data_IF_691158464913
#
_entry.id   IF_691158464913
#
_cell.length_a   1.000
_cell.length_b   1.000
_cell.length_c   1.000
_cell.angle_alpha   90.00
_cell.angle_beta   90.00
_cell.angle_gamma   90.00
#
_symmetry.space_group_name_H-M   'P 1'
#
loop_
_entity.id
_entity.type
_entity.pdbx_description
1 polymer ?
2 non-polymer ?
3 non-polymer ?
4 water ?
#
# COMPACT_ATOMS: atom_id res chain seq x y z
N UNK A 2 17.50 23.38 13.50
CA UNK A 2 16.90 24.72 13.79
C UNK A 2 15.38 24.67 14.00
N UNK A 3 14.69 23.79 13.29
CA UNK A 3 13.31 23.44 13.60
C UNK A 3 13.16 21.95 13.83
N UNK A 4 12.46 21.59 14.90
CA UNK A 4 12.10 20.19 15.14
C UNK A 4 10.58 20.06 15.08
N UNK A 5 10.11 19.04 14.36
CA UNK A 5 8.69 18.69 14.33
C UNK A 5 8.52 17.26 14.85
N UNK A 6 7.36 16.99 15.45
CA UNK A 6 7.05 15.63 15.91
C UNK A 6 6.15 14.90 14.89
N UNK A 7 6.50 13.65 14.62
CA UNK A 7 5.78 12.84 13.63
C UNK A 7 5.49 11.45 14.21
N UNK A 8 4.24 11.03 14.17
CA UNK A 8 3.87 9.69 14.62
C UNK A 8 4.17 8.65 13.59
N UNK A 9 4.60 7.48 14.05
CA UNK A 9 4.79 6.32 13.18
C UNK A 9 4.00 5.15 13.75
N UNK A 10 2.85 4.87 13.13
CA UNK A 10 1.96 3.80 13.56
C UNK A 10 2.21 2.57 12.69
N UNK A 11 2.66 1.49 13.32
CA UNK A 11 3.06 0.28 12.59
C UNK A 11 2.46 -1.00 13.16
N UNK A 12 2.41 -2.04 12.34
CA UNK A 12 2.07 -3.38 12.83
C UNK A 12 3.30 -4.26 12.75
N UNK A 13 3.98 -4.43 13.88
CA UNK A 13 5.18 -5.26 13.94
C UNK A 13 4.96 -6.65 14.53
N UNK A 14 3.81 -6.85 15.17
CA UNK A 14 3.57 -8.08 15.92
C UNK A 14 2.21 -8.71 15.67
N UNK A 15 1.34 -8.00 14.94
CA UNK A 15 -0.03 -8.46 14.69
C UNK A 15 -0.23 -9.22 13.38
N UNK A 16 -1.51 -9.35 12.95
CA UNK A 16 -1.87 -10.20 11.82
C UNK A 16 -1.41 -9.68 10.45
N UNK A 17 -0.96 -8.43 10.39
CA UNK A 17 -0.42 -7.88 9.15
C UNK A 17 1.07 -7.55 9.30
N UNK A 18 1.72 -8.13 10.32
CA UNK A 18 3.15 -7.93 10.52
C UNK A 18 4.01 -8.68 9.48
N UNK A 19 3.41 -9.65 8.79
CA UNK A 19 4.06 -10.30 7.64
C UNK A 19 4.59 -9.26 6.64
N UNK A 20 3.82 -8.18 6.45
CA UNK A 20 4.22 -7.06 5.59
C UNK A 20 4.57 -5.79 6.39
N UNK A 21 4.09 -5.74 7.63
CA UNK A 21 4.25 -4.58 8.51
C UNK A 21 5.65 -4.34 9.05
N UNK A 22 6.37 -5.42 9.34
CA UNK A 22 7.74 -5.33 9.85
C UNK A 22 8.65 -4.60 8.86
N UNK A 23 8.62 -5.01 7.59
CA UNK A 23 9.41 -4.39 6.54
C UNK A 23 9.06 -2.92 6.35
N UNK A 24 7.76 -2.63 6.33
CA UNK A 24 7.30 -1.24 6.23
C UNK A 24 7.89 -0.38 7.35
N UNK A 25 7.84 -0.90 8.59
CA UNK A 25 8.39 -0.18 9.74
C UNK A 25 9.88 0.08 9.60
N UNK A 26 10.63 -0.94 9.19
CA UNK A 26 12.05 -0.80 8.93
C UNK A 26 12.33 0.28 7.87
N UNK A 27 11.57 0.27 6.79
CA UNK A 27 11.75 1.27 5.72
C UNK A 27 11.44 2.68 6.17
N UNK A 28 10.39 2.84 6.97
CA UNK A 28 10.02 4.16 7.49
C UNK A 28 11.09 4.71 8.43
N UNK A 29 11.64 3.86 9.29
CA UNK A 29 12.68 4.26 10.22
C UNK A 29 13.97 4.60 9.48
N UNK A 30 14.35 3.76 8.52
CA UNK A 30 15.49 4.05 7.65
C UNK A 30 15.37 5.43 7.02
N UNK A 31 14.19 5.76 6.52
CA UNK A 31 13.94 7.05 5.87
C UNK A 31 14.04 8.24 6.82
N UNK A 32 13.44 8.13 7.99
CA UNK A 32 13.56 9.16 9.03
C UNK A 32 15.03 9.42 9.37
N UNK A 33 15.78 8.35 9.63
CA UNK A 33 17.18 8.49 10.01
C UNK A 33 18.00 9.05 8.85
N UNK A 34 17.72 8.57 7.64
CA UNK A 34 18.43 9.00 6.43
C UNK A 34 18.29 10.48 6.17
N UNK A 35 17.06 10.95 6.02
CA UNK A 35 16.82 12.35 5.66
C UNK A 35 17.19 13.31 6.79
N UNK A 36 16.97 12.90 8.05
CA UNK A 36 17.44 13.70 9.19
C UNK A 36 18.95 14.00 9.07
N UNK A 37 19.73 12.95 8.87
CA UNK A 37 21.18 13.03 8.77
C UNK A 37 21.68 13.77 7.52
N UNK A 38 21.04 13.52 6.37
CA UNK A 38 21.42 14.20 5.13
C UNK A 38 21.06 15.68 5.21
N UNK A 39 19.97 16.00 5.90
CA UNK A 39 19.54 17.38 6.07
C UNK A 39 18.26 17.70 5.33
N UNK A 40 17.22 18.05 6.08
CA UNK A 40 15.95 18.46 5.50
C UNK A 40 15.84 19.97 5.62
N UNK A 41 15.62 20.66 4.50
CA UNK A 41 15.54 22.11 4.50
C UNK A 41 14.25 22.63 3.91
N UNK A 42 13.64 23.61 4.59
CA UNK A 42 12.50 24.33 4.08
C UNK A 42 12.91 25.19 2.87
N UNK A 43 11.92 25.78 2.20
CA UNK A 43 12.16 26.66 1.04
C UNK A 43 13.10 27.83 1.34
N UNK A 44 13.01 28.37 2.55
CA UNK A 44 13.88 29.48 2.98
C UNK A 44 15.14 29.00 3.72
N UNK A 45 15.44 27.71 3.61
CA UNK A 45 16.71 27.17 4.08
C UNK A 45 16.88 26.89 5.57
N UNK A 46 15.79 26.78 6.30
CA UNK A 46 15.84 26.37 7.72
C UNK A 46 15.86 24.84 7.84
N UNK A 47 16.83 24.31 8.59
CA UNK A 47 16.94 22.88 8.79
C UNK A 47 15.81 22.36 9.66
N UNK A 48 15.25 21.23 9.24
CA UNK A 48 14.19 20.55 9.97
C UNK A 48 14.68 19.20 10.45
N UNK A 49 14.50 18.96 11.75
CA UNK A 49 14.73 17.66 12.36
C UNK A 49 13.39 17.01 12.65
N UNK A 50 13.27 15.74 12.29
CA UNK A 50 12.05 15.00 12.59
C UNK A 50 12.27 14.11 13.80
N UNK A 51 11.54 14.42 14.87
CA UNK A 51 11.45 13.54 16.02
C UNK A 51 10.26 12.64 15.78
N UNK A 52 10.53 11.39 15.40
CA UNK A 52 9.44 10.45 15.14
C UNK A 52 9.19 9.55 16.33
N UNK A 53 7.92 9.22 16.56
CA UNK A 53 7.51 8.42 17.70
C UNK A 53 6.86 7.12 17.18
N UNK A 54 7.59 6.02 17.29
CA UNK A 54 7.13 4.75 16.76
C UNK A 54 6.26 4.00 17.75
N UNK A 55 5.11 3.53 17.28
CA UNK A 55 4.18 2.76 18.09
C UNK A 55 3.68 1.53 17.33
N UNK A 56 3.97 0.34 17.86
CA UNK A 56 3.43 -0.91 17.30
C UNK A 56 2.05 -1.16 17.86
N UNK A 57 1.03 -0.98 17.03
CA UNK A 57 -0.36 -1.16 17.48
C UNK A 57 -0.95 -2.52 17.14
N UNK A 58 -0.15 -3.34 16.45
CA UNK A 58 -0.52 -4.73 16.11
C UNK A 58 -1.87 -4.90 15.40
N UNK A 59 -2.24 -3.91 14.57
CA UNK A 59 -3.49 -3.90 13.80
C UNK A 59 -4.75 -3.80 14.66
N UNK A 60 -4.55 -3.55 15.95
CA UNK A 60 -5.63 -3.44 16.93
C UNK A 60 -6.27 -2.04 16.87
N UNK A 61 -7.56 -1.97 16.49
CA UNK A 61 -8.25 -0.68 16.30
C UNK A 61 -8.45 0.15 17.57
N UNK A 62 -8.54 -0.50 18.73
CA UNK A 62 -8.61 0.20 20.01
C UNK A 62 -7.29 0.89 20.28
N UNK A 63 -6.20 0.12 20.15
CA UNK A 63 -4.84 0.61 20.32
C UNK A 63 -4.50 1.74 19.33
N UNK A 64 -4.95 1.62 18.08
CA UNK A 64 -4.75 2.70 17.09
C UNK A 64 -5.28 4.05 17.58
N UNK A 65 -6.51 4.06 18.10
CA UNK A 65 -7.13 5.29 18.61
C UNK A 65 -6.43 5.82 19.87
N UNK A 66 -5.94 4.92 20.71
CA UNK A 66 -5.17 5.30 21.90
C UNK A 66 -3.83 5.98 21.53
N UNK A 67 -3.10 5.39 20.60
CA UNK A 67 -1.84 5.98 20.14
C UNK A 67 -2.04 7.27 19.35
N UNK A 68 -3.17 7.39 18.65
CA UNK A 68 -3.51 8.63 17.97
C UNK A 68 -3.67 9.79 18.95
N UNK A 69 -4.43 9.55 20.01
CA UNK A 69 -4.62 10.54 21.07
C UNK A 69 -3.29 10.91 21.72
N UNK A 70 -2.42 9.91 21.96
CA UNK A 70 -1.06 10.14 22.46
C UNK A 70 -0.23 11.00 21.50
N UNK A 71 -0.21 10.65 20.22
CA UNK A 71 0.49 11.44 19.21
C UNK A 71 0.04 12.91 19.26
N UNK A 72 -1.27 13.13 19.27
CA UNK A 72 -1.83 14.48 19.23
C UNK A 72 -1.66 15.24 20.56
N UNK A 73 -2.06 14.60 21.65
CA UNK A 73 -2.18 15.29 22.95
C UNK A 73 -0.87 15.39 23.70
N UNK A 74 -0.10 14.31 23.70
CA UNK A 74 1.21 14.29 24.33
C UNK A 74 2.29 14.94 23.44
N UNK A 75 2.36 14.55 22.18
CA UNK A 75 3.47 15.00 21.31
C UNK A 75 3.13 16.15 20.39
N UNK A 76 1.84 16.47 20.27
CA UNK A 76 1.39 17.47 19.31
C UNK A 76 1.98 17.26 17.91
N UNK A 77 1.90 16.04 17.40
CA UNK A 77 2.43 15.74 16.06
C UNK A 77 1.72 16.58 14.99
N UNK A 78 2.41 16.88 13.89
CA UNK A 78 1.79 17.59 12.78
C UNK A 78 1.58 16.66 11.59
N UNK A 79 2.05 15.42 11.73
CA UNK A 79 1.91 14.40 10.70
C UNK A 79 2.02 13.02 11.32
N UNK A 80 1.36 12.05 10.70
CA UNK A 80 1.46 10.64 11.10
C UNK A 80 1.68 9.78 9.86
N UNK A 81 2.66 8.89 9.98
CA UNK A 81 2.90 7.85 9.00
C UNK A 81 2.18 6.63 9.54
N UNK A 82 1.05 6.28 8.91
CA UNK A 82 0.14 5.28 9.46
C UNK A 82 0.08 3.96 8.73
N UNK A 83 -0.93 3.15 9.08
CA UNK A 83 -0.99 1.77 8.64
C UNK A 83 -2.39 1.32 8.15
N UNK A 84 -3.20 0.72 9.01
CA UNK A 84 -4.34 -0.11 8.58
C UNK A 84 -5.53 0.64 7.99
N UNK A 85 -6.22 0.00 7.06
CA UNK A 85 -7.41 0.60 6.43
C UNK A 85 -8.49 0.97 7.45
N UNK A 86 -8.85 0.03 8.31
CA UNK A 86 -9.90 0.25 9.32
C UNK A 86 -9.60 1.47 10.18
N UNK A 87 -8.43 1.48 10.82
CA UNK A 87 -8.09 2.62 11.69
C UNK A 87 -7.88 3.95 10.96
N UNK A 88 -7.21 3.90 9.79
CA UNK A 88 -6.98 5.12 9.00
C UNK A 88 -8.32 5.74 8.57
N UNK A 89 -9.27 4.90 8.15
CA UNK A 89 -10.64 5.34 7.81
C UNK A 89 -11.39 5.92 9.00
N UNK A 90 -11.35 5.21 10.12
CA UNK A 90 -11.98 5.63 11.36
C UNK A 90 -11.48 7.00 11.80
N UNK A 91 -10.18 7.24 11.67
CA UNK A 91 -9.56 8.49 12.12
C UNK A 91 -9.61 9.62 11.11
N UNK A 92 -9.99 9.33 9.87
CA UNK A 92 -9.87 10.32 8.80
C UNK A 92 -10.57 11.67 9.08
N UNK A 93 -11.77 11.62 9.68
CA UNK A 93 -12.53 12.84 9.98
C UNK A 93 -11.88 13.60 11.14
N UNK A 94 -11.36 12.85 12.10
CA UNK A 94 -10.65 13.42 13.25
C UNK A 94 -9.33 14.12 12.86
N UNK A 95 -8.55 13.49 11.97
CA UNK A 95 -7.28 14.10 11.51
C UNK A 95 -7.52 15.39 10.70
N UNK A 96 -8.68 15.49 10.07
CA UNK A 96 -9.08 16.72 9.39
C UNK A 96 -9.35 17.81 10.42
N UNK A 97 -10.18 17.48 11.42
CA UNK A 97 -10.45 18.36 12.56
C UNK A 97 -9.15 18.84 13.22
N UNK A 98 -8.26 17.90 13.49
CA UNK A 98 -7.00 18.17 14.20
C UNK A 98 -5.88 18.71 13.30
N UNK A 99 -6.11 18.71 11.99
CA UNK A 99 -5.16 19.23 11.01
C UNK A 99 -3.81 18.50 11.02
N UNK A 100 -3.87 17.17 11.05
CA UNK A 100 -2.68 16.32 11.05
C UNK A 100 -2.58 15.60 9.71
N UNK A 101 -1.50 15.85 8.97
CA UNK A 101 -1.25 15.18 7.68
C UNK A 101 -1.02 13.68 7.91
N UNK A 102 -1.79 12.85 7.22
CA UNK A 102 -1.80 11.42 7.49
C UNK A 102 -1.46 10.64 6.23
N UNK A 103 -0.28 10.02 6.23
CA UNK A 103 0.20 9.25 5.10
C UNK A 103 0.23 7.77 5.48
N UNK A 104 -0.59 6.98 4.79
CA UNK A 104 -0.87 5.62 5.24
C UNK A 104 -0.39 4.54 4.29
N UNK A 105 -0.06 3.40 4.88
CA UNK A 105 0.10 2.16 4.15
C UNK A 105 -1.22 1.71 3.54
N UNK A 106 -2.34 2.03 4.19
CA UNK A 106 -3.66 1.79 3.58
C UNK A 106 -3.80 2.66 2.33
N UNK A 107 -4.16 2.02 1.22
CA UNK A 107 -4.45 2.76 -0.01
C UNK A 107 -5.96 2.74 -0.32
N UNK A 108 -6.79 2.78 0.71
CA UNK A 108 -8.26 2.80 0.54
C UNK A 108 -8.79 3.98 -0.26
N UNK A 109 -9.66 3.70 -1.23
CA UNK A 109 -10.30 4.74 -2.04
C UNK A 109 -11.16 5.68 -1.21
N UNK A 110 -11.69 5.19 -0.09
CA UNK A 110 -12.49 5.99 0.82
C UNK A 110 -11.73 7.19 1.44
N UNK A 111 -10.40 7.16 1.41
CA UNK A 111 -9.57 8.23 1.94
C UNK A 111 -9.45 9.39 0.96
N UNK A 112 -9.67 9.15 -0.29
CA UNK A 112 -9.41 10.14 -1.34
C UNK A 112 -10.11 11.48 -1.15
N UNK A 113 -11.29 11.46 -0.52
CA UNK A 113 -12.08 12.67 -0.29
C UNK A 113 -11.85 13.30 1.09
N UNK A 114 -10.95 12.69 1.87
CA UNK A 114 -10.64 13.18 3.21
C UNK A 114 -9.44 14.12 3.12
N UNK A 115 -9.61 15.38 3.55
CA UNK A 115 -8.63 16.42 3.22
C UNK A 115 -7.20 16.20 3.70
N UNK A 116 -6.99 15.46 4.78
CA UNK A 116 -5.64 15.31 5.34
C UNK A 116 -5.00 13.94 5.09
N UNK A 117 -5.69 13.09 4.33
CA UNK A 117 -5.16 11.76 4.01
C UNK A 117 -4.52 11.66 2.63
N UNK A 118 -3.31 11.12 2.59
CA UNK A 118 -2.53 10.97 1.36
C UNK A 118 -1.84 9.61 1.37
N UNK A 119 -1.56 9.08 0.17
CA UNK A 119 -0.66 7.93 0.02
C UNK A 119 -0.10 7.97 -1.39
N UNK A 120 1.18 7.57 -1.55
CA UNK A 120 1.88 7.70 -2.84
C UNK A 120 1.61 6.54 -3.81
N UNK A 121 0.35 6.17 -3.96
CA UNK A 121 -0.05 5.06 -4.82
C UNK A 121 -1.49 5.26 -5.27
N UNK A 122 -1.92 4.55 -6.33
CA UNK A 122 -3.36 4.58 -6.64
C UNK A 122 -4.12 3.91 -5.48
N UNK A 123 -5.40 4.22 -5.34
CA UNK A 123 -6.21 3.55 -4.35
C UNK A 123 -6.31 2.06 -4.68
N UNK A 124 -6.69 1.25 -3.70
CA UNK A 124 -6.83 -0.21 -3.85
C UNK A 124 -7.71 -0.67 -5.01
N UNK A 125 -8.76 0.09 -5.31
CA UNK A 125 -9.72 -0.29 -6.34
C UNK A 125 -9.13 -0.10 -7.74
N UNK A 126 -8.56 1.08 -8.00
CA UNK A 126 -7.83 1.38 -9.23
C UNK A 126 -6.67 0.42 -9.46
N UNK A 127 -5.95 0.09 -8.38
CA UNK A 127 -4.90 -0.94 -8.42
C UNK A 127 -5.48 -2.29 -8.85
N UNK A 128 -6.55 -2.72 -8.18
CA UNK A 128 -7.20 -4.00 -8.47
C UNK A 128 -7.69 -4.08 -9.91
N UNK A 129 -8.36 -3.03 -10.36
CA UNK A 129 -8.92 -3.02 -11.71
C UNK A 129 -7.83 -2.96 -12.78
N UNK A 130 -6.71 -2.29 -12.45
CA UNK A 130 -5.53 -2.28 -13.32
C UNK A 130 -4.93 -3.67 -13.49
N UNK A 131 -4.82 -4.40 -12.38
CA UNK A 131 -4.30 -5.77 -12.38
C UNK A 131 -5.22 -6.74 -13.12
N UNK A 132 -6.53 -6.55 -12.97
CA UNK A 132 -7.52 -7.42 -13.60
C UNK A 132 -7.63 -7.17 -15.11
N UNK A 133 -7.46 -5.90 -15.51
CA UNK A 133 -7.35 -5.51 -16.92
C UNK A 133 -6.14 -6.16 -17.55
N UNK A 134 -5.02 -6.19 -16.83
CA UNK A 134 -3.84 -6.93 -17.26
C UNK A 134 -4.19 -8.39 -17.55
N UNK A 135 -4.87 -9.04 -16.61
CA UNK A 135 -5.27 -10.44 -16.76
C UNK A 135 -6.16 -10.66 -17.97
N UNK A 136 -7.17 -9.78 -18.12
CA UNK A 136 -8.15 -9.90 -19.20
C UNK A 136 -7.52 -9.71 -20.58
N UNK A 137 -6.58 -8.78 -20.68
CA UNK A 137 -5.93 -8.47 -21.95
C UNK A 137 -4.87 -9.49 -22.34
N UNK A 138 -4.17 -10.00 -21.33
CA UNK A 138 -3.10 -10.96 -21.53
C UNK A 138 -3.63 -12.38 -21.77
N UNK A 139 -4.67 -12.76 -21.04
CA UNK A 139 -5.12 -14.16 -21.05
C UNK A 139 -6.55 -14.37 -21.54
N UNK A 140 -7.26 -13.26 -21.76
CA UNK A 140 -8.60 -13.32 -22.32
C UNK A 140 -9.71 -13.09 -21.31
N UNK A 141 -10.92 -12.91 -21.81
CA UNK A 141 -12.10 -12.83 -20.99
C UNK A 141 -12.32 -14.17 -20.30
N UNK A 142 -12.96 -14.16 -19.13
CA UNK A 142 -13.14 -15.39 -18.37
C UNK A 142 -13.78 -15.20 -17.00
N UNK A 143 -13.77 -16.28 -16.24
CA UNK A 143 -14.44 -16.36 -14.95
C UNK A 143 -13.50 -15.96 -13.82
N UNK A 144 -14.04 -15.18 -12.87
CA UNK A 144 -13.25 -14.61 -11.77
C UNK A 144 -13.88 -14.92 -10.41
N UNK A 145 -13.08 -15.51 -9.52
CA UNK A 145 -13.48 -15.73 -8.12
C UNK A 145 -12.79 -14.70 -7.24
N UNK A 146 -13.48 -14.24 -6.20
CA UNK A 146 -12.94 -13.23 -5.27
C UNK A 146 -12.76 -13.82 -3.88
N UNK A 147 -11.51 -13.94 -3.44
CA UNK A 147 -11.20 -14.47 -2.12
C UNK A 147 -10.71 -13.34 -1.21
N UNK A 148 -11.41 -13.11 -0.11
CA UNK A 148 -11.07 -12.04 0.82
C UNK A 148 -11.79 -12.24 2.15
N UNK A 149 -11.27 -11.60 3.20
CA UNK A 149 -11.89 -11.65 4.53
C UNK A 149 -13.04 -10.65 4.63
N UNK A 150 -14.26 -11.17 4.68
CA UNK A 150 -15.47 -10.34 4.73
C UNK A 150 -15.56 -9.45 5.97
N UNK A 151 -14.73 -9.71 6.97
CA UNK A 151 -14.79 -9.01 8.26
C UNK A 151 -13.77 -7.87 8.41
N UNK A 152 -12.85 -7.80 7.47
CA UNK A 152 -11.72 -6.87 7.53
C UNK A 152 -11.90 -5.76 6.49
N UNK A 153 -11.92 -4.51 6.95
CA UNK A 153 -12.12 -3.36 6.06
C UNK A 153 -11.13 -3.32 4.89
N UNK A 154 -9.86 -3.64 5.17
CA UNK A 154 -8.81 -3.76 4.15
C UNK A 154 -9.14 -4.80 3.08
N UNK A 155 -9.50 -6.01 3.52
CA UNK A 155 -9.80 -7.13 2.62
C UNK A 155 -11.02 -6.85 1.74
N UNK A 156 -11.95 -6.07 2.26
CA UNK A 156 -13.20 -5.72 1.57
C UNK A 156 -13.06 -4.55 0.59
N UNK A 157 -12.02 -3.74 0.77
CA UNK A 157 -12.00 -2.37 0.23
C UNK A 157 -12.32 -2.21 -1.27
N UNK A 158 -11.62 -2.96 -2.15
CA UNK A 158 -11.89 -2.80 -3.58
C UNK A 158 -12.97 -3.73 -4.15
N UNK A 159 -13.53 -4.60 -3.31
CA UNK A 159 -14.45 -5.65 -3.78
C UNK A 159 -15.66 -5.09 -4.55
N UNK A 160 -16.33 -4.10 -3.98
CA UNK A 160 -17.45 -3.46 -4.67
C UNK A 160 -17.11 -2.90 -6.05
N UNK A 161 -15.97 -2.22 -6.14
CA UNK A 161 -15.50 -1.63 -7.40
C UNK A 161 -15.11 -2.70 -8.41
N UNK A 162 -14.52 -3.79 -7.92
CA UNK A 162 -14.22 -4.94 -8.78
C UNK A 162 -15.49 -5.50 -9.41
N UNK A 163 -16.53 -5.70 -8.60
CA UNK A 163 -17.81 -6.24 -9.08
C UNK A 163 -18.47 -5.32 -10.11
N UNK A 164 -18.39 -4.01 -9.88
CA UNK A 164 -18.99 -3.03 -10.79
C UNK A 164 -18.24 -2.95 -12.12
N UNK A 165 -16.90 -2.94 -12.03
CA UNK A 165 -16.04 -2.80 -13.21
C UNK A 165 -15.91 -4.10 -14.01
N UNK A 166 -16.08 -5.23 -13.34
CA UNK A 166 -15.79 -6.54 -13.94
C UNK A 166 -16.44 -6.82 -15.30
N UNK A 167 -17.78 -6.57 -15.46
CA UNK A 167 -18.39 -6.81 -16.77
C UNK A 167 -17.69 -6.05 -17.90
N UNK A 168 -17.38 -4.78 -17.67
CA UNK A 168 -16.74 -3.94 -18.71
C UNK A 168 -15.30 -4.38 -19.01
N UNK A 169 -14.74 -5.21 -18.13
CA UNK A 169 -13.40 -5.75 -18.33
C UNK A 169 -13.42 -7.13 -19.00
N UNK A 170 -14.62 -7.64 -19.24
CA UNK A 170 -14.78 -8.98 -19.80
C UNK A 170 -14.61 -10.09 -18.78
N UNK A 171 -14.86 -9.77 -17.52
CA UNK A 171 -14.72 -10.75 -16.44
C UNK A 171 -16.06 -11.03 -15.76
N UNK A 172 -16.40 -12.30 -15.66
CA UNK A 172 -17.62 -12.73 -14.98
C UNK A 172 -17.25 -13.17 -13.57
N UNK A 173 -17.73 -12.43 -12.57
CA UNK A 173 -17.51 -12.78 -11.17
C UNK A 173 -18.40 -13.97 -10.82
N UNK A 174 -17.76 -15.09 -10.46
CA UNK A 174 -18.49 -16.34 -10.21
C UNK A 174 -18.83 -16.59 -8.74
N UNK A 175 -18.23 -15.80 -7.85
CA UNK A 175 -18.50 -15.95 -6.41
C UNK A 175 -17.52 -15.19 -5.55
N UNK A 176 -17.90 -15.02 -4.28
CA UNK A 176 -17.05 -14.48 -3.22
C UNK A 176 -16.74 -15.62 -2.27
N UNK A 177 -15.49 -15.67 -1.80
CA UNK A 177 -15.04 -16.76 -0.93
C UNK A 177 -14.33 -16.18 0.29
N UNK A 178 -14.76 -16.61 1.47
CA UNK A 178 -14.37 -16.00 2.73
C UNK A 178 -13.05 -16.57 3.25
N UNK A 179 -11.95 -15.99 2.80
CA UNK A 179 -10.62 -16.39 3.28
C UNK A 179 -10.20 -15.47 4.41
N UNK A 180 -10.05 -16.03 5.63
CA UNK A 180 -9.68 -15.21 6.78
C UNK A 180 -8.33 -14.53 6.61
N UNK A 181 -8.18 -13.33 7.17
CA UNK A 181 -6.88 -12.66 7.22
C UNK A 181 -5.84 -13.52 7.95
N UNK A 182 -6.30 -14.25 8.96
CA UNK A 182 -5.43 -15.13 9.74
C UNK A 182 -5.62 -16.60 9.31
N UNK A 183 -5.86 -16.80 8.02
CA UNK A 183 -6.13 -18.12 7.45
C UNK A 183 -5.11 -19.18 7.85
N UNK A 184 -5.62 -20.35 8.24
CA UNK A 184 -4.79 -21.54 8.39
C UNK A 184 -4.65 -22.22 7.02
N UNK A 185 -3.77 -23.21 6.95
CA UNK A 185 -3.64 -24.04 5.76
C UNK A 185 -4.97 -24.70 5.39
N UNK A 186 -5.70 -25.17 6.41
CA UNK A 186 -7.01 -25.79 6.23
C UNK A 186 -8.04 -24.81 5.66
N UNK A 187 -8.02 -23.57 6.14
CA UNK A 187 -8.89 -22.51 5.61
C UNK A 187 -8.63 -22.29 4.14
N UNK A 188 -7.36 -22.22 3.77
CA UNK A 188 -6.91 -22.03 2.39
C UNK A 188 -7.32 -23.17 1.47
N UNK A 189 -7.17 -24.40 1.95
CA UNK A 189 -7.57 -25.58 1.19
C UNK A 189 -9.09 -25.68 1.04
N UNK A 190 -9.82 -25.36 2.11
CA UNK A 190 -11.29 -25.33 2.07
C UNK A 190 -11.78 -24.34 1.01
N UNK A 191 -11.19 -23.15 1.00
CA UNK A 191 -11.55 -22.11 0.04
C UNK A 191 -11.17 -22.53 -1.38
N UNK A 192 -9.98 -23.10 -1.55
CA UNK A 192 -9.54 -23.58 -2.85
C UNK A 192 -10.50 -24.64 -3.41
N UNK A 193 -10.93 -25.55 -2.54
CA UNK A 193 -11.88 -26.61 -2.91
C UNK A 193 -13.29 -26.06 -3.22
N UNK A 194 -13.72 -25.03 -2.48
CA UNK A 194 -14.97 -24.33 -2.79
C UNK A 194 -14.92 -23.67 -4.17
N UNK A 196 -12.86 -24.45 -6.64
CA UNK A 196 -12.70 -25.52 -7.63
C UNK A 196 -14.03 -25.95 -8.25
N UNK A 197 -15.09 -26.00 -7.44
CA UNK A 197 -16.44 -26.33 -7.91
C UNK A 197 -16.95 -25.36 -8.98
N UNK A 198 -16.48 -24.12 -8.95
CA UNK A 198 -16.89 -23.10 -9.92
C UNK A 198 -15.91 -22.99 -11.10
N UNK A 199 -14.77 -23.65 -10.97
CA UNK A 199 -13.71 -23.67 -11.99
C UNK A 199 -13.42 -22.28 -12.61
N UNK A 200 -12.98 -21.31 -11.78
CA UNK A 200 -12.66 -19.99 -12.33
C UNK A 200 -11.36 -20.03 -13.13
N UNK A 201 -11.21 -19.09 -14.06
CA UNK A 201 -9.97 -18.93 -14.80
C UNK A 201 -9.00 -18.08 -13.98
N UNK A 202 -9.56 -17.15 -13.22
CA UNK A 202 -8.80 -16.18 -12.45
C UNK A 202 -9.31 -16.06 -11.02
N UNK A 203 -8.37 -15.94 -10.07
CA UNK A 203 -8.70 -15.72 -8.66
C UNK A 203 -8.07 -14.43 -8.18
N UNK A 204 -8.88 -13.55 -7.59
CA UNK A 204 -8.38 -12.38 -6.86
C UNK A 204 -8.27 -12.69 -5.36
N UNK A 205 -7.18 -12.26 -4.73
CA UNK A 205 -7.08 -12.35 -3.28
C UNK A 205 -6.78 -10.97 -2.65
N UNK A 206 -7.60 -10.59 -1.68
CA UNK A 206 -7.51 -9.26 -1.07
C UNK A 206 -6.79 -9.17 0.27
N UNK A 207 -6.15 -10.26 0.70
CA UNK A 207 -5.47 -10.32 1.99
C UNK A 207 -3.95 -10.12 1.89
N UNK A 208 -3.26 -10.18 3.02
CA UNK A 208 -1.80 -10.05 3.05
C UNK A 208 -1.12 -11.34 2.59
N UNK A 209 0.20 -11.28 2.39
CA UNK A 209 0.99 -12.37 1.81
C UNK A 209 0.82 -13.74 2.46
N UNK A 210 0.56 -13.76 3.77
CA UNK A 210 0.42 -15.03 4.51
C UNK A 210 -0.72 -15.90 3.98
N UNK A 211 -1.92 -15.35 3.93
CA UNK A 211 -3.06 -16.12 3.43
C UNK A 211 -3.07 -16.23 1.91
N UNK A 212 -2.63 -15.18 1.20
CA UNK A 212 -2.51 -15.24 -0.27
C UNK A 212 -1.62 -16.40 -0.71
N UNK A 213 -0.47 -16.54 -0.06
CA UNK A 213 0.47 -17.60 -0.39
C UNK A 213 -0.07 -19.00 -0.04
N UNK A 214 -0.69 -19.13 1.12
CA UNK A 214 -1.34 -20.38 1.51
C UNK A 214 -2.40 -20.81 0.49
N UNK A 215 -3.14 -19.82 -0.02
CA UNK A 215 -4.18 -20.05 -1.02
C UNK A 215 -3.58 -20.48 -2.36
N UNK A 216 -2.57 -19.76 -2.84
CA UNK A 216 -1.86 -20.15 -4.05
C UNK A 216 -1.31 -21.57 -3.97
N UNK A 217 -0.72 -21.89 -2.83
CA UNK A 217 -0.16 -23.22 -2.59
C UNK A 217 -1.27 -24.28 -2.58
N UNK A 218 -2.38 -23.96 -1.91
CA UNK A 218 -3.55 -24.85 -1.84
C UNK A 218 -4.21 -25.09 -3.20
N UNK A 220 -2.93 -25.12 -6.11
CA UNK A 220 -2.10 -26.07 -6.85
C UNK A 220 -2.23 -27.49 -6.28
N UNK A 221 -2.28 -27.59 -4.96
CA UNK A 221 -2.39 -28.89 -4.28
C UNK A 221 -3.70 -29.61 -4.60
N UNK A 222 -4.80 -28.86 -4.67
CA UNK A 222 -6.14 -29.45 -4.89
C UNK A 222 -6.52 -29.56 -6.37
N UNK A 223 -5.71 -28.95 -7.23
CA UNK A 223 -5.91 -29.06 -8.67
C UNK A 223 -6.74 -27.96 -9.31
N UNK A 224 -6.88 -26.82 -8.63
CA UNK A 224 -7.47 -25.64 -9.25
C UNK A 224 -6.40 -24.89 -10.05
N UNK A 225 -6.40 -25.10 -11.36
CA UNK A 225 -5.39 -24.50 -12.23
C UNK A 225 -5.84 -23.17 -12.81
N UNK A 226 -6.09 -22.23 -11.90
CA UNK A 226 -6.42 -20.87 -12.26
C UNK A 226 -5.21 -19.98 -11.95
N UNK A 227 -5.16 -18.81 -12.59
CA UNK A 227 -4.19 -17.78 -12.24
C UNK A 227 -4.64 -17.08 -10.96
N UNK A 228 -3.67 -16.78 -10.08
CA UNK A 228 -3.93 -15.97 -8.89
C UNK A 228 -3.36 -14.57 -9.07
N UNK A 229 -4.21 -13.56 -8.82
CA UNK A 229 -3.75 -12.17 -8.77
C UNK A 229 -3.95 -11.64 -7.36
N UNK A 230 -2.92 -11.04 -6.79
CA UNK A 230 -3.04 -10.49 -5.43
C UNK A 230 -2.89 -8.99 -5.43
N UNK A 231 -3.54 -8.36 -4.45
CA UNK A 231 -3.26 -6.98 -4.12
C UNK A 231 -1.80 -6.82 -3.71
N UNK A 232 -1.35 -5.57 -3.64
CA UNK A 232 0.05 -5.23 -3.34
C UNK A 232 0.63 -5.88 -2.06
N UNK A 233 -0.19 -5.99 -1.01
CA UNK A 233 0.27 -6.57 0.27
C UNK A 233 0.26 -8.10 0.29
N UNK A 234 -0.13 -8.73 -0.83
CA UNK A 234 -0.30 -10.18 -0.88
C UNK A 234 0.79 -10.94 -1.61
N UNK A 235 1.77 -10.20 -2.11
CA UNK A 235 2.79 -10.73 -3.01
C UNK A 235 4.05 -9.88 -2.89
N UNK A 236 5.19 -10.56 -2.72
CA UNK A 236 6.51 -9.89 -2.76
C UNK A 236 7.61 -10.91 -3.00
N UNK A 237 8.85 -10.55 -2.67
CA UNK A 237 10.05 -11.37 -2.93
C UNK A 237 10.00 -12.76 -2.30
N UNK A 238 9.19 -12.91 -1.25
CA UNK A 238 9.05 -14.19 -0.51
C UNK A 238 8.08 -15.16 -1.19
N UNK A 239 7.28 -14.65 -2.12
CA UNK A 239 6.18 -15.42 -2.74
C UNK A 239 6.60 -16.72 -3.42
N UNK A 240 7.73 -16.75 -4.16
CA UNK A 240 8.15 -18.03 -4.74
C UNK A 240 8.33 -19.12 -3.70
N UNK A 241 8.95 -18.78 -2.58
CA UNK A 241 9.22 -19.71 -1.48
C UNK A 241 7.94 -20.05 -0.70
N UNK A 242 7.08 -19.07 -0.47
CA UNK A 242 5.84 -19.28 0.29
C UNK A 242 4.77 -20.07 -0.48
N UNK A 243 4.69 -19.85 -1.78
CA UNK A 243 3.72 -20.53 -2.63
C UNK A 243 4.23 -21.90 -3.09
N UNK A 244 5.53 -21.98 -3.39
CA UNK A 244 6.14 -23.23 -3.87
C UNK A 244 5.97 -23.49 -5.37
N UNK A 245 6.57 -24.60 -5.82
CA UNK A 245 6.65 -25.01 -7.22
C UNK A 245 5.29 -25.14 -7.92
N UNK A 246 4.26 -25.49 -7.15
CA UNK A 246 2.90 -25.64 -7.68
C UNK A 246 2.35 -24.38 -8.30
N UNK A 247 2.75 -23.23 -7.76
CA UNK A 247 2.29 -21.94 -8.25
C UNK A 247 3.13 -21.31 -9.34
N UNK A 248 4.24 -21.95 -9.69
CA UNK A 248 5.17 -21.40 -10.69
C UNK A 248 4.46 -21.14 -12.03
N UNK A 249 4.59 -19.92 -12.53
CA UNK A 249 3.97 -19.50 -13.78
C UNK A 249 2.52 -19.06 -13.67
N UNK A 250 1.95 -19.13 -12.47
CA UNK A 250 0.50 -18.96 -12.28
C UNK A 250 0.05 -17.94 -11.24
N UNK A 251 0.97 -17.11 -10.75
CA UNK A 251 0.64 -16.09 -9.75
C UNK A 251 1.20 -14.73 -10.16
N UNK A 252 0.41 -13.68 -9.94
CA UNK A 252 0.80 -12.33 -10.27
C UNK A 252 0.55 -11.41 -9.08
N UNK A 253 1.46 -10.45 -8.87
CA UNK A 253 1.31 -9.47 -7.82
C UNK A 253 1.25 -8.07 -8.39
N UNK A 254 0.43 -7.23 -7.77
CA UNK A 254 0.37 -5.82 -8.13
C UNK A 254 1.35 -5.07 -7.25
N UNK A 255 2.00 -4.05 -7.80
CA UNK A 255 2.77 -3.11 -7.00
C UNK A 255 2.88 -1.77 -7.71
N UNK A 256 2.48 -0.69 -7.03
CA UNK A 256 2.71 0.67 -7.54
C UNK A 256 4.20 1.09 -7.52
N UNK A 257 5.03 0.29 -6.84
CA UNK A 257 6.43 0.64 -6.57
C UNK A 257 7.33 -0.43 -7.15
N UNK A 258 8.43 -0.01 -7.77
CA UNK A 258 9.43 -0.93 -8.30
C UNK A 258 10.11 -1.70 -7.16
N UNK A 259 10.32 -3.00 -7.35
CA UNK A 259 11.03 -3.82 -6.38
C UNK A 259 12.51 -3.47 -6.46
N UNK A 260 13.24 -3.52 -5.33
CA UNK A 260 14.70 -3.31 -5.40
C UNK A 260 15.40 -4.19 -6.46
N UNK A 262 14.43 -5.12 -9.35
CA UNK A 262 14.24 -4.58 -10.71
C UNK A 262 14.69 -3.12 -10.80
N UNK A 263 15.33 -2.63 -9.75
CA UNK A 263 15.61 -1.20 -9.63
C UNK A 263 17.06 -0.83 -9.37
N UNK A 264 17.98 -1.71 -9.76
CA UNK A 264 19.44 -1.44 -9.68
C UNK A 264 19.82 -0.05 -10.16
N UNK A 265 19.08 0.45 -11.15
CA UNK A 265 19.38 1.73 -11.79
C UNK A 265 18.34 2.80 -11.46
N UNK A 266 17.54 2.54 -10.43
CA UNK A 266 16.53 3.51 -9.99
C UNK A 266 17.09 4.33 -8.82
N UNK A 267 17.05 5.65 -8.99
CA UNK A 267 17.62 6.60 -8.04
C UNK A 267 17.11 6.36 -6.61
N UNK A 268 15.78 6.25 -6.48
CA UNK A 268 15.12 6.07 -5.18
C UNK A 268 15.47 4.75 -4.51
N UNK A 269 15.63 3.70 -5.30
CA UNK A 269 16.13 2.41 -4.81
C UNK A 269 17.58 2.54 -4.32
N UNK A 270 18.42 3.27 -5.06
CA UNK A 270 19.79 3.53 -4.63
C UNK A 270 19.87 4.42 -3.38
N UNK A 271 18.88 5.31 -3.24
CA UNK A 271 18.74 6.14 -2.03
C UNK A 271 18.48 5.28 -0.80
N UNK A 272 17.60 4.29 -0.94
CA UNK A 272 17.30 3.34 0.12
C UNK A 272 18.54 2.50 0.48
N UNK A 273 19.25 2.01 -0.53
CA UNK A 273 20.48 1.25 -0.32
C UNK A 273 21.56 2.04 0.43
N UNK A 274 21.64 3.34 0.17
CA UNK A 274 22.57 4.21 0.90
C UNK A 274 22.11 4.35 2.36
N UNK A 275 20.81 4.55 2.55
CA UNK A 275 20.24 4.63 3.90
C UNK A 275 20.58 3.38 4.71
N UNK A 276 20.41 2.22 4.09
CA UNK A 276 20.77 0.93 4.67
C UNK A 276 22.26 0.86 5.08
N UNK A 277 23.17 1.27 4.18
CA UNK A 277 24.60 1.25 4.50
C UNK A 277 24.93 2.14 5.68
N UNK A 279 23.08 3.00 8.12
CA UNK A 279 22.45 2.56 9.34
C UNK A 279 22.67 1.07 9.68
N UNK A 280 23.68 0.48 9.07
CA UNK A 280 24.10 -0.89 9.39
C UNK A 280 23.05 -1.95 9.09
N UNK A 281 22.26 -1.73 8.05
CA UNK A 281 21.26 -2.69 7.58
C UNK A 281 21.79 -3.42 6.35
N UNK A 282 21.80 -4.74 6.40
CA UNK A 282 22.27 -5.58 5.31
C UNK A 282 21.45 -5.37 4.04
N UNK A 283 22.13 -5.34 2.89
CA UNK A 283 21.51 -5.13 1.58
C UNK A 283 20.35 -6.09 1.30
N UNK A 284 20.52 -7.36 1.70
CA UNK A 284 19.48 -8.38 1.47
C UNK A 284 18.21 -8.21 2.32
N UNK A 285 18.21 -7.22 3.21
CA UNK A 285 17.03 -6.90 4.00
C UNK A 285 16.17 -5.84 3.33
N UNK A 286 16.64 -5.32 2.20
CA UNK A 286 15.93 -4.28 1.47
C UNK A 286 15.01 -4.93 0.45
N UNK A 287 13.70 -4.76 0.65
CA UNK A 287 12.69 -5.41 -0.17
C UNK A 287 11.54 -4.44 -0.44
N UNK A 288 10.52 -4.90 -1.17
CA UNK A 288 9.35 -4.07 -1.47
C UNK A 288 8.70 -3.41 -0.23
N UNK A 289 8.60 -4.16 0.86
CA UNK A 289 7.95 -3.65 2.08
C UNK A 289 8.73 -2.48 2.66
N UNK A 290 10.06 -2.62 2.67
CA UNK A 290 10.97 -1.55 3.04
C UNK A 290 10.76 -0.32 2.15
N UNK A 291 10.64 -0.53 0.83
CA UNK A 291 10.36 0.57 -0.09
C UNK A 291 9.05 1.27 0.29
N UNK A 292 8.00 0.51 0.61
CA UNK A 292 6.68 1.06 0.90
C UNK A 292 6.70 1.98 2.11
N UNK A 293 7.48 1.60 3.11
CA UNK A 293 7.69 2.44 4.30
C UNK A 293 8.52 3.67 4.00
N UNK A 294 9.62 3.48 3.29
CA UNK A 294 10.53 4.55 2.92
C UNK A 294 9.83 5.66 2.13
N UNK A 295 9.05 5.28 1.13
CA UNK A 295 8.38 6.26 0.26
C UNK A 295 7.30 7.08 0.97
N UNK A 296 6.67 6.52 2.00
CA UNK A 296 5.72 7.29 2.80
C UNK A 296 6.39 8.43 3.55
N UNK A 297 7.53 8.12 4.19
CA UNK A 297 8.31 9.14 4.87
C UNK A 297 8.85 10.17 3.86
N UNK A 298 9.33 9.68 2.71
CA UNK A 298 9.91 10.54 1.68
C UNK A 298 8.90 11.54 1.15
N UNK A 299 7.65 11.10 0.97
CA UNK A 299 6.58 12.01 0.54
C UNK A 299 6.43 13.16 1.53
N UNK A 300 6.49 12.85 2.83
CA UNK A 300 6.47 13.87 3.88
C UNK A 300 7.65 14.84 3.75
N UNK A 301 8.86 14.30 3.56
CA UNK A 301 10.06 15.10 3.37
C UNK A 301 9.90 16.10 2.23
N UNK A 302 9.37 15.64 1.10
CA UNK A 302 9.14 16.49 -0.06
C UNK A 302 8.15 17.62 0.26
N UNK A 303 7.12 17.30 1.05
CA UNK A 303 6.16 18.31 1.51
C UNK A 303 6.86 19.41 2.35
N UNK A 304 7.69 18.98 3.30
CA UNK A 304 8.47 19.91 4.14
C UNK A 304 9.41 20.79 3.32
N UNK A 305 10.06 20.20 2.32
CA UNK A 305 10.94 20.94 1.42
C UNK A 305 10.19 21.93 0.53
N UNK A 306 8.86 21.83 0.53
CA UNK A 306 7.98 22.68 -0.28
C UNK A 306 7.34 23.83 0.51
N UNK A 307 7.58 23.89 1.82
CA UNK A 307 7.03 24.96 2.65
C UNK A 307 8.10 25.88 3.23
N UNK A 308 7.68 27.08 3.62
CA UNK A 308 8.54 27.99 4.38
C UNK A 308 8.50 27.58 5.85
N UNK A 309 9.55 27.94 6.59
CA UNK A 309 9.61 27.65 8.01
C UNK A 309 8.52 28.39 8.80
N UNK A 310 8.19 29.59 8.35
CA UNK A 310 7.10 30.37 8.96
C UNK A 310 5.80 29.60 8.83
N UNK A 311 5.54 29.11 7.62
CA UNK A 311 4.34 28.34 7.30
C UNK A 311 4.27 27.05 8.13
N UNK A 312 5.40 26.35 8.22
CA UNK A 312 5.49 25.10 9.00
C UNK A 312 5.23 25.35 10.49
N UNK A 313 5.81 26.42 11.02
CA UNK A 313 5.62 26.78 12.44
C UNK A 313 4.20 27.26 12.77
N UNK A 314 3.62 28.03 11.88
CA UNK A 314 2.31 28.64 12.11
C UNK A 314 1.14 27.68 11.92
N UNK A 315 1.16 26.94 10.81
CA UNK A 315 0.02 26.11 10.42
C UNK A 315 0.30 24.60 10.46
N UNK A 316 1.55 24.23 10.73
CA UNK A 316 1.93 22.84 10.94
C UNK A 316 1.44 21.86 9.89
N UNK A 317 0.56 20.94 10.30
CA UNK A 317 0.00 19.91 9.42
C UNK A 317 -0.76 20.46 8.21
N UNK A 318 -1.41 21.61 8.40
CA UNK A 318 -2.13 22.29 7.32
C UNK A 318 -1.19 22.83 6.23
N UNK A 319 -0.01 23.31 6.62
CA UNK A 319 1.00 23.74 5.65
C UNK A 319 1.46 22.55 4.83
N UNK A 320 1.60 21.40 5.48
CA UNK A 320 2.01 20.16 4.80
C UNK A 320 0.94 19.65 3.84
N UNK A 321 -0.32 19.66 4.28
CA UNK A 321 -1.45 19.26 3.42
C UNK A 321 -1.51 20.08 2.13
N UNK A 322 -1.38 21.40 2.29
CA UNK A 322 -1.52 22.31 1.16
C UNK A 322 -0.36 22.16 0.17
N UNK A 323 0.84 21.92 0.70
CA UNK A 323 2.02 21.64 -0.12
C UNK A 323 1.85 20.35 -0.93
N UNK A 324 1.26 19.32 -0.31
CA UNK A 324 1.02 18.06 -1.01
C UNK A 324 -0.01 18.22 -2.15
N UNK A 325 -0.89 19.20 -2.00
CA UNK A 325 -1.91 19.50 -3.02
C UNK A 325 -1.43 20.43 -4.13
N UNK A 326 -0.31 21.12 -3.89
CA UNK A 326 0.15 22.18 -4.80
C UNK A 326 1.35 21.78 -5.66
N UNK A 327 1.81 20.54 -5.52
CA UNK A 327 3.05 20.11 -6.18
C UNK A 327 2.95 18.70 -6.75
N UNK A 328 3.65 18.49 -7.87
CA UNK A 328 3.87 17.15 -8.42
C UNK A 328 5.15 16.57 -7.83
N UNK A 329 5.10 15.32 -7.35
CA UNK A 329 6.24 14.71 -6.67
C UNK A 329 6.79 13.51 -7.42
N UNK A 330 8.12 13.38 -7.39
CA UNK A 330 8.78 12.18 -7.88
C UNK A 330 9.69 11.66 -6.77
N UNK A 331 9.49 10.40 -6.42
CA UNK A 331 10.26 9.77 -5.35
C UNK A 331 11.35 8.91 -5.94
N UNK A 332 12.30 9.56 -6.60
CA UNK A 332 13.45 8.89 -7.23
C UNK A 332 13.05 7.84 -8.25
N UNK A 333 11.89 8.02 -8.87
CA UNK A 333 11.41 7.11 -9.91
C UNK A 333 11.00 5.74 -9.42
N UNK A 334 10.66 5.64 -8.14
CA UNK A 334 10.22 4.37 -7.56
C UNK A 334 8.79 4.03 -7.95
N UNK A 335 7.92 5.04 -7.98
CA UNK A 335 6.50 4.85 -8.28
C UNK A 335 6.27 4.70 -9.79
N UNK A 336 5.18 4.02 -10.15
CA UNK A 336 4.86 3.73 -11.56
C UNK A 336 4.51 4.97 -12.37
N UNK A 337 4.11 6.04 -11.68
CA UNK A 337 3.85 7.34 -12.29
C UNK A 337 4.14 8.39 -11.22
N UNK A 338 4.36 9.64 -11.63
CA UNK A 338 4.57 10.73 -10.68
C UNK A 338 3.28 11.04 -9.90
N UNK A 339 3.46 11.75 -8.79
CA UNK A 339 2.42 11.95 -7.80
C UNK A 339 1.86 13.37 -7.86
N UNK A 340 0.54 13.47 -7.97
CA UNK A 340 -0.14 14.74 -8.05
C UNK A 340 -1.54 14.60 -7.41
N UNK A 341 -1.83 15.45 -6.44
CA UNK A 341 -3.07 15.39 -5.67
C UNK A 341 -4.01 16.57 -5.93
N UNK A 342 -5.28 16.25 -6.15
CA UNK A 342 -6.32 17.24 -6.34
C UNK A 342 -7.02 17.53 -4.99
N UNK A 343 -7.23 18.82 -4.66
CA UNK A 343 -8.07 19.11 -3.50
C UNK A 343 -9.44 18.45 -3.65
N UNK A 344 -9.87 17.71 -2.63
CA UNK A 344 -11.13 16.94 -2.70
C UNK A 344 -11.02 15.54 -3.29
N UNK A 345 -9.89 15.23 -3.92
CA UNK A 345 -9.70 13.93 -4.58
C UNK A 345 -8.21 13.60 -4.68
N UNK A 346 -7.64 13.05 -3.62
CA UNK A 346 -6.18 12.82 -3.54
C UNK A 346 -5.67 11.58 -4.26
N UNK A 347 -6.10 11.38 -5.51
CA UNK A 347 -5.62 10.25 -6.31
C UNK A 347 -4.25 10.55 -6.92
N UNK A 348 -3.22 9.86 -6.44
CA UNK A 348 -1.83 10.19 -6.78
C UNK A 348 -1.49 9.92 -8.24
N UNK A 349 -1.95 8.77 -8.73
CA UNK A 349 -1.77 8.31 -10.11
C UNK A 349 -2.58 7.02 -10.25
N UNK A 350 -2.60 6.43 -11.44
CA UNK A 350 -3.47 5.26 -11.67
C UNK A 350 -2.73 3.96 -11.99
N UNK A 351 -1.58 4.05 -12.66
CA UNK A 351 -0.94 2.84 -13.17
C UNK A 351 -0.13 2.09 -12.11
N UNK A 352 0.11 0.80 -12.37
CA UNK A 352 0.85 -0.07 -11.46
C UNK A 352 1.81 -0.96 -12.23
N UNK A 353 2.81 -1.50 -11.53
CA UNK A 353 3.62 -2.57 -12.06
C UNK A 353 2.93 -3.90 -11.80
N UNK A 354 3.12 -4.87 -12.69
CA UNK A 354 2.66 -6.22 -12.48
C UNK A 354 3.87 -7.12 -12.45
N UNK A 355 3.91 -8.02 -11.47
CA UNK A 355 5.05 -8.92 -11.28
C UNK A 355 4.56 -10.35 -11.36
N UNK A 356 5.27 -11.17 -12.13
CA UNK A 356 4.92 -12.56 -12.29
C UNK A 356 5.81 -13.49 -11.48
N UNK A 357 5.20 -14.47 -10.84
CA UNK A 357 5.93 -15.62 -10.33
C UNK A 357 6.23 -16.51 -11.54
N UNK A 358 7.46 -16.42 -12.04
CA UNK A 358 7.84 -17.09 -13.29
C UNK A 358 7.84 -18.60 -13.23
N UNK A 359 7.83 -19.22 -14.41
CA UNK A 359 7.87 -20.68 -14.56
C UNK A 359 9.09 -21.31 -13.89
N UNK A 360 10.21 -20.58 -13.89
CA UNK A 360 11.43 -21.01 -13.22
C UNK A 360 11.45 -20.73 -11.72
N UNK A 361 10.36 -20.15 -11.21
CA UNK A 361 10.24 -19.80 -9.81
C UNK A 361 10.84 -18.45 -9.44
N UNK A 362 11.33 -17.72 -10.44
CA UNK A 362 11.93 -16.42 -10.21
C UNK A 362 10.93 -15.34 -10.59
N UNK A 363 10.96 -14.21 -9.89
CA UNK A 363 10.03 -13.13 -10.18
C UNK A 363 10.43 -12.38 -11.44
N UNK A 364 9.42 -12.03 -12.24
CA UNK A 364 9.63 -11.40 -13.53
C UNK A 364 8.73 -10.17 -13.63
N UNK A 365 9.31 -9.06 -14.06
CA UNK A 365 8.54 -7.84 -14.24
C UNK A 365 7.77 -7.87 -15.56
N UNK A 367 5.70 -5.23 -16.53
CA UNK A 367 5.60 -3.84 -17.01
C UNK A 367 4.56 -3.01 -16.27
N UNK A 368 4.20 -1.87 -16.84
CA UNK A 368 3.21 -0.97 -16.26
C UNK A 368 1.84 -1.15 -16.92
N UNK A 369 0.81 -1.24 -16.10
CA UNK A 369 -0.56 -1.46 -16.57
C UNK A 369 -1.56 -0.56 -15.88
N UNK A 370 -2.63 -0.23 -16.59
CA UNK A 370 -3.63 0.71 -16.09
C UNK A 370 -5.01 0.27 -16.53
N UNK A 371 -6.00 0.42 -15.64
CA UNK A 371 -7.39 0.17 -15.98
C UNK A 371 -7.86 1.16 -17.05
N UNK A 372 -8.86 0.78 -17.89
CA UNK A 372 -9.40 1.70 -18.89
C UNK A 372 -9.76 3.05 -18.27
N UNK A 373 -9.55 4.12 -19.03
CA UNK A 373 -9.80 5.48 -18.57
C UNK A 373 -11.25 5.72 -18.14
N UNK A 374 -12.18 5.01 -18.76
CA UNK A 374 -13.61 5.25 -18.54
C UNK A 374 -14.13 4.60 -17.24
N UNK A 375 -13.31 3.75 -16.63
CA UNK A 375 -13.70 3.01 -15.44
C UNK A 375 -13.27 3.81 -14.20
N UNK A 376 -14.26 4.35 -13.49
CA UNK A 376 -13.99 5.18 -12.33
C UNK A 376 -13.96 4.33 -11.05
N UNK A 377 -12.93 3.49 -10.97
CA UNK A 377 -12.74 2.56 -9.85
C UNK A 377 -12.84 3.25 -8.48
N UNK A 378 -12.14 4.38 -8.36
CA UNK A 378 -12.09 5.14 -7.12
C UNK A 378 -13.47 5.58 -6.66
N UNK A 379 -14.18 6.28 -7.53
CA UNK A 379 -15.50 6.80 -7.15
C UNK A 379 -16.54 5.71 -6.90
N UNK A 380 -16.38 4.54 -7.54
CA UNK A 380 -17.26 3.40 -7.25
C UNK A 380 -17.20 3.06 -5.77
N UNK A 381 -15.99 3.01 -5.22
CA UNK A 381 -15.78 2.67 -3.83
C UNK A 381 -16.24 3.79 -2.90
N UNK A 382 -15.95 5.04 -3.27
CA UNK A 382 -16.34 6.21 -2.49
C UNK A 382 -17.86 6.29 -2.32
N UNK A 383 -18.58 6.03 -3.41
CA UNK A 383 -20.04 6.08 -3.43
C UNK A 383 -20.74 4.89 -2.72
N UNK A 384 -19.96 3.88 -2.33
CA UNK A 384 -20.48 2.70 -1.60
C UNK A 384 -21.23 3.07 -0.31
N UNK A 385 -22.51 2.73 -0.27
CA UNK A 385 -23.36 3.04 0.89
C UNK A 385 -24.06 4.37 0.77
#
# INVERSE_FOLDING_TARGET
>A
XSLTINVGLLVDETGPTSDVGKGYSLGAELAFKYFNEKGIYTKDGVRVNINYIKRDYAYNPTTAEEYYREFRDRYGVIAIIGWGTADTEKLSDQVDTDKITYISASYSAKLLVKPFNFYPAPDYSTQACSGLAFLASEFGQGKLALAYDSKVAYSRSPIGAIKKAAPSLGLQVVGDYDLPLRATEADAERIAREXLAADPDYVWCGNTISSCSLLGRAXAKVGLDAFLLTNVWGFDERSPQLIGEGGYGKVFGISPFIYPXFGQDVEGIQTIFEAARXNGVSEDQINLRVVQGFVNVWLLIKAIESVTSQDLQERGGEALKEALEANTFDLGGITADTIDYEPGFHLAYRKVFIIKLGENGELQLXGKFEAPSQVDCARYTIEEGHHHHHH
#
